data_IF_408462218865
#
_entry.id   IF_408462218865
#
_cell.length_a   1.000
_cell.length_b   1.000
_cell.length_c   1.000
_cell.angle_alpha   90.00
_cell.angle_beta   90.00
_cell.angle_gamma   90.00
#
_symmetry.space_group_name_H-M   'P 1'
#
loop_
_entity.id
_entity.type
_entity.pdbx_description
1 polymer ?
#
# COMPACT_ATOMS: atom_id res chain seq x y z
N UNK A 1 -28.32 -12.31 23.70
CA UNK A 1 -28.35 -10.94 24.28
C UNK A 1 -27.41 -10.49 25.48
N UNK A 2 -27.12 -9.37 25.60
CA UNK A 2 -25.70 -9.27 26.35
C UNK A 2 -25.84 -9.55 27.99
N UNK A 3 -27.17 -9.83 28.26
CA UNK A 3 -27.55 -10.27 29.84
C UNK A 3 -26.63 -11.73 29.98
N UNK A 4 -26.93 -12.61 28.93
CA UNK A 4 -26.69 -13.68 29.05
C UNK A 4 -25.16 -14.00 29.13
N UNK A 5 -24.08 -12.99 28.02
CA UNK A 5 -23.01 -13.16 28.06
C UNK A 5 -22.20 -12.42 29.37
N UNK A 6 -22.76 -11.43 29.83
CA UNK A 6 -22.14 -10.78 31.02
C UNK A 6 -22.53 -11.56 32.10
N UNK A 7 -23.67 -12.56 32.32
CA UNK A 7 -23.67 -13.64 33.02
C UNK A 7 -22.48 -14.64 33.11
N UNK A 8 -22.21 -15.28 31.67
CA UNK A 8 -21.33 -15.89 31.39
C UNK A 8 -19.66 -15.48 31.71
N UNK A 9 -19.86 -14.17 31.18
CA UNK A 9 -18.04 -13.27 31.79
C UNK A 9 -17.96 -13.95 33.43
N UNK A 10 -19.09 -13.50 33.46
CA UNK A 10 -19.01 -13.34 35.51
C UNK A 10 -18.70 -14.47 36.15
N UNK A 11 -19.13 -15.37 35.73
CA UNK A 11 -18.68 -17.09 35.92
C UNK A 11 -17.76 -17.46 36.04
N UNK A 12 -17.31 -17.32 34.55
CA UNK A 12 -15.87 -17.62 33.82
C UNK A 12 -14.80 -16.73 34.74
N UNK A 13 -15.10 -15.44 35.66
CA UNK A 13 -14.39 -14.61 35.95
C UNK A 13 -13.97 -15.13 37.47
N UNK A 14 -15.09 -15.98 38.38
CA UNK A 14 -14.83 -16.37 39.17
C UNK A 14 -13.96 -17.91 39.34
N UNK A 15 -13.78 -18.60 38.00
CA UNK A 15 -12.96 -19.63 37.85
C UNK A 15 -11.65 -19.23 37.61
N UNK A 16 -10.87 -19.53 38.88
CA UNK A 16 -9.49 -19.21 39.32
C UNK A 16 -8.23 -19.91 38.29
N UNK A 17 -8.48 -20.63 37.55
CA UNK A 17 -8.29 -21.85 36.80
C UNK A 17 -7.87 -21.04 35.87
N UNK A 18 -8.66 -20.22 35.08
CA UNK A 18 -8.68 -19.74 34.02
C UNK A 18 -7.15 -18.43 33.84
N UNK A 19 -6.46 -18.01 32.58
CA UNK A 19 -5.93 -17.18 32.82
C UNK A 19 -6.90 -15.76 32.08
N UNK A 20 -6.01 -14.78 33.44
CA UNK A 20 -7.04 -13.09 32.92
C UNK A 20 -7.46 -12.87 31.45
N UNK A 21 -6.18 -13.10 30.80
CA UNK A 21 -6.13 -12.72 29.37
C UNK A 21 -6.54 -13.29 28.64
N UNK A 22 -6.67 -14.64 28.70
CA UNK A 22 -7.90 -15.61 27.91
C UNK A 22 -9.41 -14.96 28.06
N UNK A 23 -9.65 -14.76 29.86
CA UNK A 23 -10.57 -14.07 29.77
C UNK A 23 -11.51 -13.23 28.66
N UNK A 24 -10.15 -11.81 29.03
CA UNK A 24 -10.54 -10.95 28.55
C UNK A 24 -10.97 -11.38 26.50
N UNK A 25 -9.79 -12.14 26.30
CA UNK A 25 -10.43 -12.40 24.70
C UNK A 25 -11.51 -12.96 24.30
N UNK A 26 -11.83 -13.86 25.49
CA UNK A 26 -12.88 -14.66 25.08
C UNK A 26 -14.25 -13.35 25.21
N UNK A 27 -14.27 -13.02 26.11
CA UNK A 27 -15.09 -11.45 26.56
C UNK A 27 -15.31 -10.71 25.58
N UNK A 28 -14.29 -10.17 25.06
CA UNK A 28 -13.91 -9.36 23.60
C UNK A 28 -14.93 -10.26 22.35
N UNK A 29 -14.45 -11.15 22.29
CA UNK A 29 -15.10 -12.19 20.98
C UNK A 29 -16.79 -12.16 21.57
N UNK A 30 -17.16 -12.40 22.53
CA UNK A 30 -18.83 -12.64 22.78
C UNK A 30 -19.28 -11.46 22.91
N UNK A 31 -18.47 -10.39 22.99
CA UNK A 31 -19.46 -9.06 23.13
C UNK A 31 -19.82 -8.46 21.58
N UNK A 32 -18.27 -9.27 20.72
CA UNK A 32 -18.18 -8.56 19.22
C UNK A 32 -19.08 -9.18 18.45
N UNK A 33 -19.61 -10.32 18.58
CA UNK A 33 -20.33 -11.26 18.30
C UNK A 33 -21.55 -10.88 18.35
N UNK A 34 -22.33 -10.62 19.71
CA UNK A 34 -23.28 -9.87 19.49
C UNK A 34 -23.33 -7.89 19.06
N UNK A 35 -22.42 -6.92 18.75
CA UNK A 35 -22.31 -5.89 17.92
C UNK A 35 -22.32 -6.51 16.78
N UNK A 36 -21.74 -7.42 16.21
CA UNK A 36 -21.74 -7.98 14.81
C UNK A 36 -23.37 -8.23 14.46
N UNK A 37 -24.32 -8.72 15.56
CA UNK A 37 -25.63 -9.36 15.20
C UNK A 37 -26.58 -8.41 14.56
N UNK A 38 -26.49 -7.08 15.26
CA UNK A 38 -26.75 -5.94 15.07
C UNK A 38 -26.43 -4.54 14.09
N UNK A 39 -25.04 -5.10 13.99
CA UNK A 39 -24.92 -4.19 12.25
C UNK A 39 -25.29 -4.86 11.06
N UNK A 40 -26.49 -5.07 11.42
CA UNK A 40 -27.17 -5.04 9.54
C UNK A 40 -27.22 -3.96 8.76
N UNK A 41 -25.80 -4.26 7.62
CA UNK A 41 -25.96 -3.03 6.63
C UNK A 41 -27.87 -3.12 6.18
N UNK A 42 -28.06 -1.94 6.59
CA UNK A 42 -29.49 -1.89 5.98
C UNK A 42 -30.07 -2.35 4.77
N UNK A 43 -30.36 -3.48 4.01
CA UNK A 43 -30.47 -3.52 2.14
C UNK A 43 -30.80 -2.42 1.57
N UNK A 44 -30.29 -1.43 0.50
CA UNK A 44 -30.32 -0.40 0.26
C UNK A 44 -30.96 -1.07 -1.10
N UNK A 45 -32.01 -0.36 -1.74
CA UNK A 45 -32.22 -0.25 -2.93
C UNK A 45 -31.57 -0.29 -4.50
N UNK A 46 -31.52 -0.43 -5.58
CA UNK A 46 -31.02 -0.48 -6.52
C UNK A 46 -30.65 0.83 -6.66
N UNK A 47 -31.93 1.20 -6.78
CA UNK A 47 -31.85 3.32 -7.26
C UNK A 47 -31.07 4.20 -6.58
N UNK A 48 -31.02 4.04 -4.87
CA UNK A 48 -29.72 4.43 -4.02
C UNK A 48 -28.41 4.14 -4.27
N UNK A 49 -28.45 2.71 -4.85
CA UNK A 49 -27.02 2.40 -5.08
C UNK A 49 -26.64 3.14 -6.65
N UNK A 50 -27.41 3.01 -7.25
CA UNK A 50 -26.95 3.93 -8.99
C UNK A 50 -26.65 5.32 -8.50
N UNK A 51 -27.91 6.12 -7.53
CA UNK A 51 -27.51 7.69 -7.40
C UNK A 51 -26.07 7.90 -6.69
N UNK A 52 -25.88 6.89 -6.02
CA UNK A 52 -24.35 6.96 -5.03
C UNK A 52 -23.26 6.49 -6.47
N UNK A 53 -23.30 5.40 -7.02
CA UNK A 53 -22.64 5.31 -7.43
C UNK A 53 -22.09 6.65 -9.01
N UNK A 54 -23.03 7.00 -9.66
CA UNK A 54 -22.95 8.36 -10.75
C UNK A 54 -22.47 9.29 -9.86
N UNK A 55 -22.68 9.88 -8.36
CA UNK A 55 -22.07 10.88 -7.87
C UNK A 55 -20.56 10.63 -7.40
N UNK A 56 -19.66 9.31 -7.59
CA UNK A 56 -19.16 8.76 -7.11
C UNK A 56 -18.00 8.94 -8.80
N UNK A 57 -18.79 8.95 -9.13
CA UNK A 57 -18.33 8.79 -10.96
C UNK A 57 -17.90 10.21 -11.29
N UNK A 58 -18.54 11.14 -11.13
CA UNK A 58 -18.74 12.70 -11.33
C UNK A 58 -17.48 12.83 -10.01
N UNK A 59 -18.05 12.62 -8.87
CA UNK A 59 -15.97 12.90 -8.34
C UNK A 59 -14.55 11.96 -8.25
N UNK A 60 -15.12 11.25 -8.72
CA UNK A 60 -13.10 10.93 -9.71
C UNK A 60 -13.11 11.72 -10.98
N UNK A 61 -14.24 11.97 -11.65
CA UNK A 61 -13.99 12.74 -13.22
C UNK A 61 -13.35 13.98 -12.83
N UNK A 62 -13.73 14.73 -11.90
CA UNK A 62 -13.37 16.44 -11.31
C UNK A 62 -12.20 15.81 -10.61
N UNK A 63 -11.05 14.88 -9.93
CA UNK A 63 -9.72 14.74 -9.60
C UNK A 63 -9.10 13.86 -10.68
N UNK A 64 -7.91 14.25 -10.51
CA UNK A 64 -6.86 14.08 -11.96
C UNK A 64 -6.40 12.52 -12.06
N UNK A 65 -7.70 11.71 -12.22
CA UNK A 65 -7.55 10.66 -12.78
C UNK A 65 -7.52 9.39 -11.03
N UNK A 66 -6.63 9.59 -10.03
CA UNK A 66 -7.08 8.92 -9.15
C UNK A 66 -8.12 8.80 -8.25
N UNK A 67 -9.01 7.71 -8.17
CA UNK A 67 -9.54 7.44 -7.26
C UNK A 67 -9.47 6.64 -5.76
N UNK A 68 -8.46 5.83 -5.61
CA UNK A 68 -7.90 5.84 -4.26
C UNK A 68 -6.75 6.77 -4.16
N UNK A 69 -5.89 5.63 -3.01
CA UNK A 69 -5.03 6.40 -2.36
C UNK A 69 -3.88 5.71 -2.80
N UNK A 70 -3.10 7.10 -3.11
CA UNK A 70 -2.13 6.90 -4.02
C UNK A 70 -0.70 6.30 -3.27
N UNK A 71 0.01 5.31 -4.23
CA UNK A 71 1.18 4.46 -3.85
C UNK A 71 2.01 4.99 -3.71
N UNK A 72 2.47 6.26 -4.40
CA UNK A 72 3.64 6.93 -4.73
C UNK A 72 4.77 6.00 -6.12
N UNK A 73 3.85 5.13 -6.45
CA UNK A 73 4.74 5.27 -8.06
C UNK A 73 3.40 5.27 -9.29
N UNK A 74 4.37 5.96 -10.08
CA UNK A 74 3.28 6.11 -11.13
C UNK A 74 2.63 5.41 -11.95
N UNK A 75 3.50 4.26 -12.32
CA UNK A 75 3.24 3.39 -13.33
C UNK A 75 1.84 2.27 -12.55
N UNK A 76 2.09 2.17 -10.76
CA UNK A 76 0.91 0.99 -10.48
C UNK A 76 0.26 2.25 -9.88
N UNK A 77 -0.02 3.70 -9.92
CA UNK A 77 -1.08 4.24 -9.78
C UNK A 77 -1.70 4.50 -11.08
N UNK A 78 -1.23 4.74 -12.44
CA UNK A 78 -1.79 4.15 -13.35
C UNK A 78 -2.67 3.01 -13.79
N UNK A 79 -2.03 1.69 -13.00
CA UNK A 79 -2.72 0.40 -12.86
C UNK A 79 -3.98 0.09 -12.25
N UNK A 80 -3.79 0.64 -10.81
CA UNK A 80 -5.01 0.43 -10.00
C UNK A 80 -5.75 1.42 -9.95
N UNK A 81 -5.36 3.03 -10.61
CA UNK A 81 -5.95 4.29 -10.09
C UNK A 81 -5.77 4.42 -8.41
N UNK A 82 -4.77 4.04 -7.96
CA UNK A 82 -4.55 4.29 -6.51
C UNK A 82 -4.82 3.06 -5.68
N UNK A 83 -4.77 2.94 -4.45
CA UNK A 83 -5.69 2.03 -3.14
C UNK A 83 -6.51 2.41 -3.15
N UNK A 84 -7.82 0.98 -3.80
CA UNK A 84 -9.18 1.47 -3.54
C UNK A 84 -10.21 1.12 -2.11
N UNK A 85 -10.34 1.79 -1.55
CA UNK A 85 -11.29 1.87 -0.48
C UNK A 85 -11.78 0.56 -0.77
N UNK A 86 -12.02 -0.53 0.97
CA UNK A 86 -12.38 -1.85 1.15
C UNK A 86 -11.47 -3.03 0.24
N UNK A 87 -11.12 -2.60 -0.34
CA UNK A 87 -9.43 -3.72 -0.96
C UNK A 87 -8.74 -4.15 -0.02
N UNK A 88 -8.14 -5.46 0.21
CA UNK A 88 -7.57 -6.64 0.63
C UNK A 88 -6.43 -6.72 -0.51
N UNK A 89 -5.29 -5.62 0.08
CA UNK A 89 -4.04 -6.25 -0.79
C UNK A 89 -2.87 -6.85 -0.38
N UNK A 90 -2.64 -7.77 -1.12
CA UNK A 90 -1.24 -8.75 -0.84
C UNK A 90 -0.10 -8.28 -0.84
N UNK A 91 0.94 -8.00 -0.38
CA UNK A 91 2.22 -7.87 -1.01
C UNK A 91 3.35 -9.03 -0.76
N UNK A 92 3.51 -9.50 -1.43
CA UNK A 92 4.23 -11.13 -0.98
C UNK A 92 5.82 -11.30 -1.70
N UNK A 93 6.96 -11.44 -1.11
CA UNK A 93 7.97 -11.95 -1.21
C UNK A 93 8.72 -12.56 -0.07
N UNK A 94 10.18 -13.13 -0.97
CA UNK A 94 11.11 -14.15 -0.27
C UNK A 94 11.55 -12.81 1.32
N UNK A 95 11.86 -13.48 2.08
CA UNK A 95 12.95 -12.20 3.22
C UNK A 95 14.12 -11.58 2.29
N UNK A 96 13.95 -10.44 2.84
CA UNK A 96 15.56 -9.77 2.23
C UNK A 96 14.74 -9.33 0.56
N UNK A 97 13.81 -9.26 0.14
CA UNK A 97 13.28 -8.80 -0.92
C UNK A 97 12.76 -7.24 -1.35
N UNK A 98 12.79 -6.88 0.34
CA UNK A 98 12.25 -5.54 0.62
C UNK A 98 10.97 -5.11 0.73
N UNK A 99 9.85 -5.97 1.16
CA UNK A 99 8.50 -6.13 1.63
C UNK A 99 8.40 -4.59 2.60
N UNK A 100 9.19 -4.59 3.64
CA UNK A 100 8.78 -3.21 4.61
C UNK A 100 9.64 -2.02 3.95
N UNK A 101 10.53 -1.94 3.21
CA UNK A 101 11.14 -0.91 2.73
C UNK A 101 9.78 -0.46 1.39
N UNK A 102 9.64 -1.36 0.94
CA UNK A 102 8.70 -0.85 -0.01
C UNK A 102 7.24 -0.38 0.58
N UNK A 103 6.88 -0.80 1.67
CA UNK A 103 5.63 -0.28 2.09
C UNK A 103 5.98 0.99 2.55
N UNK A 104 7.07 1.24 3.57
CA UNK A 104 7.67 2.77 4.22
C UNK A 104 7.85 3.70 2.91
N UNK A 105 8.40 2.82 1.72
CA UNK A 105 8.25 4.15 0.54
C UNK A 105 7.03 4.68 0.46
N UNK A 106 5.52 4.20 0.15
CA UNK A 106 4.08 4.03 0.12
C UNK A 106 4.12 4.66 1.28
N UNK A 107 4.14 4.73 2.10
CA UNK A 107 3.55 5.34 3.43
C UNK A 107 4.58 6.61 3.56
N UNK A 108 5.66 6.81 3.57
CA UNK A 108 6.21 7.87 3.32
C UNK A 108 6.00 9.15 2.31
N UNK A 109 5.25 8.80 1.20
CA UNK A 109 4.83 9.32 -0.09
C UNK A 109 3.36 9.91 0.63
N UNK A 110 2.77 9.00 1.43
CA UNK A 110 1.57 9.39 1.27
C UNK A 110 1.20 10.34 2.43
N UNK A 111 2.15 10.32 3.52
CA UNK A 111 2.05 11.12 4.99
C UNK A 111 2.40 12.28 4.70
N UNK A 112 4.12 12.34 3.94
CA UNK A 112 4.68 13.57 3.96
C UNK A 112 4.49 14.09 2.76
N UNK A 113 4.41 13.72 1.59
CA UNK A 113 4.03 14.27 0.46
C UNK A 113 3.06 14.59 0.74
N UNK A 114 1.50 14.10 0.40
CA UNK A 114 0.12 13.64 0.23
C UNK A 114 -0.78 14.17 1.70
N UNK A 115 -0.06 14.39 3.01
CA UNK A 115 -0.72 14.44 3.88
C UNK A 115 -1.92 13.76 4.69
N UNK A 116 -1.82 12.33 3.70
CA UNK A 116 -2.50 10.91 3.95
C UNK A 116 -2.24 10.91 5.09
N UNK A 117 -3.00 10.33 6.41
CA UNK A 117 -3.06 9.76 7.55
C UNK A 117 -3.31 7.77 7.19
N UNK A 118 -2.03 7.32 7.54
CA UNK A 118 -1.88 5.78 7.32
C UNK A 118 -1.59 5.23 8.83
N UNK A 119 -2.23 4.01 9.31
CA UNK A 119 -1.72 3.38 10.36
C UNK A 119 -1.00 2.16 10.10
N UNK A 120 -0.02 2.05 10.37
CA UNK A 120 0.93 0.56 10.58
C UNK A 120 1.33 -0.23 11.02
N UNK A 121 0.92 -1.33 11.47
CA UNK A 121 1.10 -2.50 12.10
C UNK A 121 2.10 -2.94 11.67
N UNK A 122 3.46 -2.78 12.77
CA UNK A 122 4.61 -4.06 12.55
C UNK A 122 4.48 -4.88 13.62
N UNK A 123 4.73 -6.38 13.01
CA UNK A 123 4.77 -6.97 14.24
C UNK A 123 6.25 -8.10 14.51
N UNK A 124 7.21 -7.15 13.24
CA UNK A 124 8.19 -7.75 13.02
C UNK A 124 9.39 -6.67 13.35
N UNK A 125 9.31 -5.06 13.56
CA UNK A 125 10.11 -4.77 13.58
C UNK A 125 9.68 -3.59 14.64
N UNK A 126 10.61 -2.77 15.64
CA UNK A 126 10.15 -2.34 16.58
C UNK A 126 9.61 -1.07 15.59
N UNK A 127 9.03 -0.08 16.18
CA UNK A 127 8.35 1.33 15.44
C UNK A 127 10.07 2.56 15.64
N UNK A 128 10.80 2.37 16.41
CA UNK A 128 11.95 3.11 16.36
C UNK A 128 12.72 2.88 14.57
N UNK A 129 13.22 1.65 14.94
CA UNK A 129 13.64 0.63 13.58
C UNK A 129 13.24 1.71 12.42
N UNK A 130 11.93 1.61 12.26
CA UNK A 130 11.24 2.03 11.03
C UNK A 130 11.03 3.72 10.91
N UNK A 131 10.86 4.06 11.80
CA UNK A 131 10.88 5.16 11.86
C UNK A 131 12.92 5.57 11.28
N UNK A 132 13.85 4.85 11.97
CA UNK A 132 15.02 5.40 11.70
C UNK A 132 15.07 5.04 10.18
N UNK A 133 14.51 3.88 9.16
CA UNK A 133 14.46 3.68 8.09
C UNK A 133 13.73 4.67 7.06
N UNK A 134 12.49 5.39 7.77
CA UNK A 134 11.93 6.64 7.20
C UNK A 134 13.08 7.75 7.29
N UNK A 135 13.77 7.78 8.20
CA UNK A 135 14.76 9.10 8.70
C UNK A 135 16.12 9.05 7.07
N UNK A 136 16.30 7.57 7.23
CA UNK A 136 17.16 7.07 6.19
C UNK A 136 16.73 7.83 4.68
N UNK A 137 15.48 6.95 4.11
CA UNK A 137 14.91 7.65 3.02
C UNK A 137 14.95 9.15 3.24
N UNK A 138 14.08 9.44 3.23
CA UNK A 138 13.90 10.88 4.00
C UNK A 138 15.03 12.34 3.47
N UNK A 139 16.19 11.72 4.43
CA UNK A 139 17.55 12.71 4.72
C UNK A 139 18.23 12.49 3.78
N UNK A 140 18.69 10.94 2.93
CA UNK A 140 19.56 10.12 2.02
C UNK A 140 20.90 10.07 2.42
N UNK A 141 20.94 9.92 4.32
CA UNK A 141 21.92 9.51 4.98
C UNK A 141 21.66 7.81 4.70
N UNK A 142 23.12 7.60 4.92
CA UNK A 142 22.89 5.54 4.73
C UNK A 142 22.49 4.96 6.18
N UNK A 143 21.14 4.30 6.01
CA UNK A 143 20.96 3.34 7.13
C UNK A 143 22.46 2.80 8.03
N UNK A 144 23.76 2.75 7.93
CA UNK A 144 24.62 2.41 8.37
C UNK A 144 25.14 3.28 9.45
N UNK A 145 25.33 4.85 8.20
CA UNK A 145 25.69 6.09 9.15
C UNK A 145 24.74 6.04 10.63
N UNK A 146 23.69 6.32 10.13
CA UNK A 146 22.05 6.87 11.30
C UNK A 146 22.74 5.32 12.50
N UNK A 147 22.69 4.22 12.15
CA UNK A 147 22.60 3.02 13.06
C UNK A 147 23.77 3.02 13.96
N UNK A 148 25.27 3.78 13.41
CA UNK A 148 26.56 3.56 14.31
C UNK A 148 26.33 5.13 14.85
N UNK A 149 25.86 6.01 14.57
CA UNK A 149 25.92 7.18 15.05
C UNK A 149 27.28 8.47 14.34
N UNK A 150 27.65 7.73 13.63
CA UNK A 150 29.09 8.60 12.53
C UNK A 150 28.56 9.29 11.62
N UNK A 151 27.92 10.63 12.10
CA UNK A 151 27.50 11.39 11.09
C UNK A 151 28.33 12.93 11.58
N UNK A 152 29.16 13.71 10.67
CA UNK A 152 29.54 14.60 10.59
C UNK A 152 28.16 15.68 10.48
N UNK A 153 29.10 16.94 11.37
CA UNK A 153 28.64 18.13 11.40
C UNK A 153 26.97 18.88 10.29
N UNK A 154 27.93 18.29 9.22
CA UNK A 154 26.97 18.91 7.93
C UNK A 154 25.67 17.75 7.93
N UNK A 155 25.91 16.40 8.00
CA UNK A 155 25.03 15.46 8.40
C UNK A 155 23.88 15.66 9.39
N UNK A 156 24.28 16.25 10.66
CA UNK A 156 23.79 16.30 11.41
C UNK A 156 22.51 17.75 10.92
N UNK A 157 23.40 18.74 10.60
CA UNK A 157 22.04 19.73 9.98
C UNK A 157 21.28 19.51 8.96
N UNK A 158 21.26 18.23 7.90
CA UNK A 158 21.21 18.12 7.23
C UNK A 158 19.42 17.71 7.31
N UNK A 159 19.99 16.18 8.55
CA UNK A 159 19.30 15.70 9.64
C UNK A 159 18.17 16.22 10.41
N UNK A 160 18.53 17.33 10.91
CA UNK A 160 17.94 18.23 11.92
C UNK A 160 16.68 18.76 10.94
N UNK A 161 17.15 19.14 9.37
CA UNK A 161 16.10 20.12 8.87
C UNK A 161 15.45 19.20 7.98
N UNK A 162 15.40 17.96 7.67
CA UNK A 162 14.75 16.93 7.06
C UNK A 162 13.71 15.83 7.47
N UNK A 163 14.04 15.82 8.70
CA UNK A 163 13.45 15.34 9.67
C UNK A 163 12.15 16.08 10.41
N UNK A 164 12.08 17.23 10.30
CA UNK A 164 11.09 18.10 10.11
C UNK A 164 9.65 17.96 9.82
N UNK A 165 9.72 17.11 8.24
CA UNK A 165 8.79 17.11 7.38
C UNK A 165 8.22 15.22 8.21
N UNK A 166 8.84 14.82 8.71
CA UNK A 166 8.27 13.36 9.26
C UNK A 166 7.69 13.74 10.82
N UNK A 167 7.81 14.47 11.96
CA UNK A 167 7.49 15.06 12.54
C UNK A 167 5.93 15.46 12.75
N UNK A 168 5.50 15.99 11.62
CA UNK A 168 4.12 16.46 11.22
C UNK A 168 3.49 15.27 10.37
N UNK A 169 4.25 14.55 10.06
CA UNK A 169 3.66 13.10 9.24
C UNK A 169 2.31 12.65 9.65
N UNK A 170 0.94 12.63 9.26
CA UNK A 170 0.06 11.55 9.93
C UNK A 170 0.19 10.01 9.99
N UNK A 171 1.46 9.79 10.10
CA UNK A 171 1.86 8.53 10.22
C UNK A 171 1.52 7.70 11.64
N UNK A 172 0.72 6.73 11.52
CA UNK A 172 0.26 5.97 13.12
C UNK A 172 1.35 4.73 13.34
N UNK A 173 2.25 4.79 13.96
CA UNK A 173 2.62 3.12 14.26
C UNK A 173 2.10 2.23 15.43
N UNK A 174 1.94 1.16 15.05
CA UNK A 174 2.21 0.54 16.78
C UNK A 174 2.89 -0.85 16.29
N UNK A 175 3.63 -0.73 17.27
CA UNK A 175 4.64 -2.40 17.54
C UNK A 175 4.59 -3.24 18.59
N UNK A 176 3.15 -3.43 18.89
CA UNK A 176 2.78 -4.71 19.65
C UNK A 176 2.55 -5.87 18.93
N UNK A 177 3.70 -6.70 19.94
CA UNK A 177 3.97 -8.08 19.11
C UNK A 177 3.03 -9.36 19.23
N UNK A 178 2.95 -9.69 18.22
CA UNK A 178 2.09 -11.01 18.37
C UNK A 178 0.26 -10.52 18.17
N UNK A 179 0.46 -9.63 17.83
CA UNK A 179 -0.99 -8.72 17.68
C UNK A 179 -2.32 -10.07 17.32
N UNK A 180 -3.46 -9.98 17.73
CA UNK A 180 -4.57 -10.72 17.34
C UNK A 180 -5.14 -9.93 16.57
N UNK A 181 -6.18 -10.75 15.83
CA UNK A 181 -7.01 -10.05 14.51
C UNK A 181 -8.22 -8.91 15.39
N UNK A 182 -8.30 -9.76 16.75
CA UNK A 182 -9.74 -8.72 17.22
C UNK A 182 -8.52 -8.35 17.74
N UNK A 183 -7.30 -7.44 18.11
CA UNK A 183 -6.91 -6.32 18.61
C UNK A 183 -6.40 -5.51 17.97
N UNK A 184 -6.34 -5.97 16.27
CA UNK A 184 -5.78 -4.95 15.42
C UNK A 184 -7.07 -3.83 14.50
N UNK A 185 -8.34 -5.39 15.03
CA UNK A 185 -9.50 -4.68 14.53
C UNK A 185 -9.95 -3.33 15.39
N UNK A 186 -9.47 -3.69 16.86
CA UNK A 186 -10.23 -2.49 17.75
C UNK A 186 -9.30 -1.69 17.74
N UNK A 187 -8.04 -1.55 17.54
CA UNK A 187 -6.96 -0.19 17.38
C UNK A 187 -6.85 0.15 16.25
N UNK A 188 -7.67 -0.40 14.70
CA UNK A 188 -7.80 -0.20 13.35
C UNK A 188 -9.04 0.62 13.59
N UNK A 189 -9.96 0.95 14.33
CA UNK A 189 -11.28 1.20 14.51
C UNK A 189 -11.26 2.58 15.42
N UNK A 190 -10.43 2.49 16.61
CA UNK A 190 -10.06 3.75 17.34
C UNK A 190 -9.36 4.91 16.38
N UNK A 191 -8.24 4.28 15.84
CA UNK A 191 -7.48 5.42 14.83
C UNK A 191 -8.35 5.97 13.57
N UNK A 192 -8.97 4.85 13.13
CA UNK A 192 -9.88 5.34 11.94
C UNK A 192 -11.10 6.11 12.41
N UNK A 193 -11.42 5.99 13.86
CA UNK A 193 -12.25 7.48 14.49
C UNK A 193 -11.64 8.21 14.97
N UNK A 194 -10.63 8.77 15.33
CA UNK A 194 -9.62 9.71 15.94
C UNK A 194 -8.35 10.37 14.99
N UNK A 195 -8.74 10.05 14.07
CA UNK A 195 -7.47 9.96 12.80
C UNK A 195 -8.07 10.45 11.61
N UNK A 196 -8.95 9.54 11.04
CA UNK A 196 -9.16 9.06 9.80
C UNK A 196 -8.85 8.59 9.13
N UNK A 197 -7.98 7.74 9.33
CA UNK A 197 -6.78 6.74 8.59
C UNK A 197 -7.72 6.52 7.41
N UNK A 198 -6.93 6.44 6.29
CA UNK A 198 -7.14 6.06 4.90
C UNK A 198 -6.50 4.78 4.37
N UNK A 199 -5.39 4.46 4.86
CA UNK A 199 -4.32 3.33 4.97
C UNK A 199 -4.26 2.49 5.63
N UNK A 200 -4.25 1.08 6.16
CA UNK A 200 -3.89 0.04 7.03
C UNK A 200 -2.67 -0.71 6.25
N UNK A 201 -1.49 -0.69 6.96
CA UNK A 201 -0.44 -1.71 6.51
C UNK A 201 -0.24 -2.48 7.61
N UNK A 202 -0.02 -3.56 7.34
CA UNK A 202 0.61 -4.77 8.34
C UNK A 202 1.45 -5.34 7.77
N UNK A 203 2.89 -5.37 8.39
CA UNK A 203 3.81 -6.27 8.60
C UNK A 203 4.15 -7.24 9.43
N UNK A 204 4.05 -8.47 9.25
CA UNK A 204 3.52 -9.32 8.19
C UNK A 204 2.45 -10.43 8.91
N UNK A 205 1.97 -10.83 7.93
CA UNK A 205 0.32 -11.03 8.44
C UNK A 205 0.66 -13.16 9.11
N UNK A 206 2.02 -13.56 8.89
CA UNK A 206 2.13 -15.13 9.65
C UNK A 206 2.80 -14.40 10.68
N UNK A 207 2.89 -13.32 11.61
CA UNK A 207 3.14 -13.08 13.06
C UNK A 207 1.78 -12.56 13.49
N UNK A 208 1.02 -12.68 12.97
CA UNK A 208 -0.81 -12.35 13.53
C UNK A 208 -1.29 -13.93 14.19
N UNK A 209 -2.22 -13.79 14.95
CA UNK A 209 -2.86 -14.66 15.78
C UNK A 209 -4.34 -14.82 15.79
N UNK A 210 -4.75 -15.77 15.35
CA UNK A 210 -6.40 -15.82 14.83
C UNK A 210 -7.12 -15.12 16.68
N UNK A 211 -6.49 -15.31 17.81
CA UNK A 211 -6.95 -15.47 18.71
C UNK A 211 -8.08 -16.71 19.47
N UNK A 212 -7.72 -16.88 20.40
CA UNK A 212 -8.37 -18.20 20.83
C UNK A 212 -7.91 -19.22 21.73
N UNK A 213 -7.91 -20.19 22.16
CA UNK A 213 -7.04 -21.20 23.12
C UNK A 213 -7.11 -22.45 21.86
N UNK A 214 -7.56 -22.40 20.72
CA UNK A 214 -6.76 -24.05 20.04
C UNK A 214 -5.67 -23.84 19.54
N UNK A 215 -4.55 -24.47 20.75
CA UNK A 215 -3.81 -24.20 20.10
C UNK A 215 -3.15 -25.82 19.28
N UNK A 216 -4.04 -26.56 18.59
CA UNK A 216 -4.17 -27.80 17.59
C UNK A 216 -4.41 -26.90 16.39
N UNK A 217 -4.62 -25.54 16.35
CA UNK A 217 -5.10 -25.67 14.90
C UNK A 217 -4.33 -25.70 13.84
N UNK A 218 -4.41 -25.90 12.90
CA UNK A 218 -3.66 -25.97 11.40
C UNK A 218 -3.14 -24.49 11.43
N UNK A 219 -1.80 -24.08 10.81
CA UNK A 219 -1.55 -22.85 10.55
C UNK A 219 -2.30 -22.12 9.30
N UNK A 220 -2.81 -23.04 8.08
CA UNK A 220 -3.16 -22.70 7.67
C UNK A 220 -4.49 -21.81 7.31
N UNK A 221 -5.34 -22.86 8.29
CA UNK A 221 -6.75 -22.61 8.73
C UNK A 221 -6.71 -21.46 9.75
N UNK A 222 -5.50 -20.91 10.50
CA UNK A 222 -5.63 -19.79 11.35
C UNK A 222 -5.23 -18.24 10.19
N UNK A 223 -4.59 -18.60 9.01
CA UNK A 223 -4.42 -17.83 8.16
C UNK A 223 -5.40 -17.15 7.53
N UNK A 224 -6.30 -18.38 6.81
CA UNK A 224 -7.72 -18.38 6.40
C UNK A 224 -8.34 -17.40 7.44
N UNK A 225 -9.05 -17.91 8.56
CA UNK A 225 -9.60 -16.92 9.70
C UNK A 225 -8.88 -15.61 9.65
N UNK A 226 -7.57 -15.20 9.49
CA UNK A 226 -7.07 -13.68 9.21
C UNK A 226 -7.51 -12.86 8.41
N UNK A 227 -7.02 -13.58 7.27
CA UNK A 227 -7.38 -13.44 5.93
C UNK A 227 -8.82 -12.68 6.01
N UNK A 228 -9.95 -13.38 5.68
CA UNK A 228 -11.14 -13.32 6.12
C UNK A 228 -11.43 -12.22 6.93
N UNK A 229 -10.99 -11.94 7.87
CA UNK A 229 -11.24 -10.86 8.58
C UNK A 229 -10.57 -9.18 8.27
N UNK A 230 -9.58 -9.35 7.93
CA UNK A 230 -8.87 -8.41 7.07
C UNK A 230 -9.76 -7.96 6.08
N UNK A 231 -10.11 -8.73 5.36
CA UNK A 231 -11.76 -8.16 3.84
C UNK A 231 -12.69 -7.64 4.71
N UNK A 232 -13.19 -8.19 6.00
CA UNK A 232 -13.68 -7.82 6.75
C UNK A 232 -13.72 -6.40 7.23
N UNK A 233 -12.43 -6.04 7.71
CA UNK A 233 -12.02 -4.99 8.34
C UNK A 233 -11.92 -3.78 7.23
N UNK A 234 -11.53 -4.12 6.31
CA UNK A 234 -11.36 -3.43 4.81
C UNK A 234 -12.76 -2.92 4.56
N UNK A 235 -13.98 -3.65 4.28
CA UNK A 235 -14.93 -3.30 3.93
C UNK A 235 -15.54 -2.59 5.37
N UNK A 236 -15.60 -2.73 6.35
CA UNK A 236 -16.02 -1.96 7.81
C UNK A 236 -15.33 -0.99 7.52
N UNK A 237 -14.51 -0.38 7.77
CA UNK A 237 -13.85 1.06 7.62
C UNK A 237 -13.82 1.70 6.63
N UNK A 238 -14.42 0.71 5.11
CA UNK A 238 -13.94 1.72 3.89
C UNK A 238 -12.62 2.38 3.54
N UNK A 239 -11.75 1.43 4.13
CA UNK A 239 -10.24 1.72 4.07
C UNK A 239 -9.63 0.36 3.22
N UNK A 240 -9.06 0.57 2.39
CA UNK A 240 -7.67 -0.12 1.48
C UNK A 240 -6.78 -1.52 3.20
N UNK A 241 -6.45 -1.87 3.15
CA UNK A 241 -5.86 -2.76 3.81
C UNK A 241 -4.84 -3.46 2.79
N UNK A 242 -2.91 -2.99 3.43
CA UNK A 242 -2.37 -3.69 2.68
C UNK A 242 -1.49 -4.82 3.60
N UNK A 243 -1.66 -6.31 3.59
CA UNK A 243 -0.91 -6.94 4.48
C UNK A 243 0.20 -7.33 3.35
N UNK A 244 0.91 -7.57 4.36
CA UNK A 244 2.42 -8.32 3.84
C UNK A 244 2.46 -9.55 3.99
N UNK A 245 2.98 -10.14 3.03
CA UNK A 245 3.26 -11.94 3.32
C UNK A 245 4.57 -12.51 3.22
N UNK A 246 4.93 -13.54 3.62
CA UNK A 246 6.04 -14.21 2.87
C UNK A 246 5.91 -16.05 2.35
N UNK A 247 6.81 -15.36 1.24
CA UNK A 247 6.26 -16.61 0.46
C UNK A 247 7.23 -17.86 0.93
N UNK A 248 6.38 -19.18 0.34
CA UNK A 248 7.14 -20.32 0.70
C UNK A 248 8.18 -20.76 0.07
N UNK A 249 9.27 -21.20 0.82
CA UNK A 249 10.82 -21.46 -0.04
C UNK A 249 10.66 -22.32 -0.98
N UNK A 250 9.98 -22.91 -1.07
CA UNK A 250 9.99 -23.74 -3.12
C UNK A 250 10.39 -22.53 -3.99
N UNK A 251 9.72 -20.98 -3.88
CA UNK A 251 10.51 -20.26 -4.86
C UNK A 251 12.10 -20.69 -5.05
N UNK A 252 12.86 -20.40 -3.92
CA UNK A 252 14.18 -20.63 -4.29
C UNK A 252 14.98 -21.97 -4.98
N UNK A 253 14.36 -22.94 -4.41
CA UNK A 253 14.48 -24.68 -4.53
C UNK A 253 13.92 -24.64 -6.07
N UNK A 254 13.14 -23.59 -6.78
CA UNK A 254 12.74 -23.66 -8.47
C UNK A 254 13.68 -23.36 -9.50
N UNK A 255 14.13 -24.41 -10.38
CA UNK A 255 14.92 -23.89 -11.74
C UNK A 255 14.96 -22.52 -12.10
N UNK A 256 15.15 -21.87 -12.73
CA UNK A 256 15.13 -21.28 -13.81
C UNK A 256 14.70 -19.54 -13.15
N UNK A 257 14.55 -18.82 -13.49
CA UNK A 257 14.24 -17.13 -13.07
C UNK A 257 13.76 -16.80 -11.43
N UNK A 258 13.60 -17.82 -10.89
CA UNK A 258 12.46 -17.44 -9.62
C UNK A 258 11.68 -16.57 -9.10
N UNK A 259 11.33 -16.25 -10.68
CA UNK A 259 10.53 -15.41 -10.61
C UNK A 259 8.91 -15.96 -9.56
N UNK A 260 8.36 -15.07 -8.56
CA UNK A 260 7.25 -15.52 -8.21
C UNK A 260 6.03 -15.70 -8.85
N UNK A 261 5.24 -16.90 -8.17
CA UNK A 261 4.18 -17.00 -8.99
C UNK A 261 3.01 -17.31 -7.97
N UNK A 262 1.35 -16.88 -8.01
CA UNK A 262 0.29 -17.31 -6.77
C UNK A 262 0.31 -18.78 -6.24
N UNK A 263 0.70 -19.73 -6.80
CA UNK A 263 1.33 -20.98 -5.92
C UNK A 263 2.08 -21.32 -5.08
N UNK A 264 2.96 -20.14 -5.09
CA UNK A 264 3.99 -19.87 -4.03
C UNK A 264 3.09 -18.93 -2.91
N UNK A 265 2.71 -18.79 -2.93
CA UNK A 265 1.56 -18.45 -1.19
C UNK A 265 0.81 -19.45 -0.96
N UNK A 266 1.33 -20.59 -1.23
CA UNK A 266 0.83 -22.66 -1.34
C UNK A 266 0.13 -22.71 0.44
N UNK A 267 0.85 -22.15 1.28
CA UNK A 267 0.40 -22.15 2.99
C UNK A 267 -1.00 -20.98 3.03
N UNK A 268 -1.51 -20.74 2.24
CA UNK A 268 -1.87 -19.48 2.54
C UNK A 268 -3.16 -19.21 0.61
N UNK A 269 -3.78 -20.23 0.03
CA UNK A 269 -4.47 -20.18 -0.91
C UNK A 269 -5.58 -19.23 -0.30
N UNK A 270 -6.65 -19.45 0.93
CA UNK A 270 -7.53 -18.60 1.50
C UNK A 270 -7.31 -16.69 1.20
N UNK A 271 -5.39 -16.79 1.77
CA UNK A 271 -5.30 -14.99 1.30
C UNK A 271 -5.75 -15.02 -0.12
N UNK A 272 -4.81 -15.44 -1.31
CA UNK A 272 -5.43 -15.70 -2.76
C UNK A 272 -6.77 -15.64 -3.61
N UNK A 273 -7.30 -16.25 -2.21
CA UNK A 273 -9.04 -16.53 -2.67
C UNK A 273 -9.60 -14.40 -2.34
N UNK A 274 -9.06 -14.25 -0.74
CA UNK A 274 -9.96 -13.03 0.12
C UNK A 274 -9.38 -11.79 -0.93
N UNK A 275 -8.26 -12.03 -1.38
CA UNK A 275 -7.50 -10.80 -1.87
C UNK A 275 -7.98 -10.33 -3.04
N UNK A 276 -8.18 -8.83 -3.24
CA UNK A 276 -8.68 -8.47 -3.99
C UNK A 276 -7.36 -7.80 -5.33
N UNK A 277 -6.51 -7.75 -4.55
CA UNK A 277 -4.75 -7.63 -5.47
C UNK A 277 -3.90 -8.19 -4.88
N UNK A 278 -3.36 -9.04 -5.41
CA UNK A 278 -2.33 -9.69 -5.25
C UNK A 278 -0.98 -9.45 -5.42
N UNK A 279 0.41 -8.97 -4.94
CA UNK A 279 1.69 -9.01 -5.73
C UNK A 279 2.46 -9.65 -5.48
N UNK A 280 3.91 -9.62 -5.88
CA UNK A 280 4.76 -9.97 -5.73
C UNK A 280 6.33 -8.95 -5.96
N UNK A 281 6.82 -8.66 -4.75
CA UNK A 281 8.55 -8.07 -4.74
C UNK A 281 9.44 -9.07 -5.46
N UNK A 282 10.06 -8.91 -6.80
CA UNK A 282 10.88 -9.56 -7.36
C UNK A 282 12.15 -8.89 -7.98
N UNK A 283 13.49 -9.28 -7.17
CA UNK A 283 14.90 -8.73 -7.32
C UNK A 283 15.76 -9.62 -7.96
N UNK A 284 16.13 -10.15 -9.09
CA UNK A 284 16.95 -10.43 -9.78
C UNK A 284 18.49 -10.39 -9.42
N UNK A 285 18.91 -9.24 -8.73
CA UNK A 285 20.09 -9.48 -8.22
C UNK A 285 20.29 -10.16 -6.77
N UNK A 286 19.27 -9.72 -6.03
CA UNK A 286 19.56 -11.03 -4.82
C UNK A 286 19.97 -12.35 -5.06
N UNK A 287 19.45 -12.88 -6.56
CA UNK A 287 19.82 -14.30 -6.89
C UNK A 287 21.00 -14.72 -7.53
N UNK A 288 21.46 -13.11 -7.62
CA UNK A 288 22.75 -13.00 -9.01
C UNK A 288 22.40 -12.91 -10.38
N UNK A 289 21.39 -12.51 -10.64
CA UNK A 289 20.99 -12.28 -12.13
C UNK A 289 21.46 -11.21 -12.24
N UNK A 290 22.53 -10.50 -13.31
CA UNK A 290 22.65 -9.48 -13.34
C UNK A 290 22.20 -8.85 -14.62
N UNK A 291 21.19 -9.38 -15.34
CA UNK A 291 19.92 -9.32 -16.38
C UNK A 291 19.40 -9.42 -16.32
N UNK A 292 17.86 -8.70 -17.02
CA UNK A 292 16.73 -8.99 -16.97
C UNK A 292 16.13 -10.14 -18.08
N UNK A 293 15.32 -10.53 -18.17
CA UNK A 293 14.70 -11.55 -18.77
C UNK A 293 13.82 -11.03 -19.99
N UNK A 294 14.43 -10.10 -20.63
CA UNK A 294 13.65 -9.30 -21.46
C UNK A 294 14.63 -9.12 -22.90
N UNK A 295 14.09 -8.98 -23.77
CA UNK A 295 15.14 -8.78 -25.46
C UNK A 295 16.17 -8.59 -25.56
N UNK A 296 16.66 -7.25 -24.57
CA UNK A 296 17.52 -6.43 -25.00
C UNK A 296 18.72 -6.65 -23.56
N UNK A 297 18.09 -7.70 -22.68
CA UNK A 297 19.20 -8.09 -21.77
C UNK A 297 19.89 -6.73 -20.74
N UNK A 298 18.52 -6.04 -20.20
CA UNK A 298 18.80 -4.87 -19.91
C UNK A 298 19.52 -5.13 -18.34
N UNK A 299 20.25 -4.63 -17.68
CA UNK A 299 20.66 -4.68 -16.64
C UNK A 299 19.80 -4.78 -15.49
N UNK A 300 20.17 -5.45 -14.57
CA UNK A 300 19.31 -5.69 -13.36
C UNK A 300 19.46 -5.40 -12.19
N UNK A 301 20.43 -4.59 -11.51
CA UNK A 301 21.22 -3.85 -10.62
C UNK A 301 20.74 -2.81 -10.30
N UNK A 302 20.33 -2.72 -8.60
CA UNK A 302 19.71 -1.41 -8.25
C UNK A 302 17.62 -1.46 -8.24
N UNK A 303 17.37 -2.86 -9.62
CA UNK A 303 16.42 -2.95 -9.82
C UNK A 303 15.76 -4.07 -8.94
N UNK A 304 14.28 -3.66 -8.84
CA UNK A 304 13.12 -4.87 -8.94
C UNK A 304 11.89 -4.58 -9.42
N UNK A 305 11.17 -5.30 -9.29
CA UNK A 305 9.75 -5.83 -10.21
C UNK A 305 9.28 -6.31 -9.33
N UNK A 306 7.54 -4.99 -9.59
CA UNK A 306 6.75 -5.44 -8.89
C UNK A 306 5.46 -6.04 -9.62
N UNK A 307 4.94 -7.58 -9.00
CA UNK A 307 4.40 -7.67 -10.33
C UNK A 307 3.01 -7.99 -9.61
N UNK A 308 2.24 -7.29 -10.45
CA UNK A 308 0.63 -7.45 -10.20
C UNK A 308 -0.18 -9.05 -10.36
N UNK A 309 -0.01 -9.96 -9.74
CA UNK A 309 -0.41 -11.14 -10.16
C UNK A 309 -1.71 -11.68 -10.13
N UNK A 310 -2.38 -10.77 -9.79
CA UNK A 310 -4.16 -11.03 -9.11
C UNK A 310 -4.71 -9.98 -8.90
N UNK A 311 -5.34 -9.02 -10.11
CA UNK A 311 -6.07 -7.82 -9.60
C UNK A 311 -7.81 -8.09 -10.29
N UNK A 312 -8.93 -7.90 -9.16
CA UNK A 312 -10.45 -8.32 -9.39
C UNK A 312 -10.72 -7.01 -10.67
N UNK A 313 -10.43 -5.74 -10.14
CA UNK A 313 -11.16 -5.07 -10.85
C UNK A 313 -10.07 -4.61 -11.94
N UNK A 314 -8.85 -4.95 -12.32
CA UNK A 314 -8.09 -4.53 -13.48
C UNK A 314 -7.34 -5.44 -14.23
N UNK A 315 -6.44 -4.33 -14.37
CA UNK A 315 -5.16 -5.22 -15.32
C UNK A 315 -4.29 -6.25 -14.33
N UNK A 316 -3.82 -7.15 -15.00
CA UNK A 316 -2.08 -7.64 -14.67
C UNK A 316 -0.93 -6.43 -15.44
N UNK A 317 0.10 -6.24 -14.67
CA UNK A 317 1.27 -5.92 -15.05
C UNK A 317 2.47 -6.23 -14.12
N UNK A 318 3.97 -5.95 -15.00
CA UNK A 318 4.99 -5.95 -14.21
C UNK A 318 5.61 -4.43 -14.19
N UNK A 319 5.34 -4.06 -12.74
CA UNK A 319 6.24 -2.57 -13.04
C UNK A 319 7.52 -2.83 -12.22
N UNK A 320 8.63 -2.24 -13.41
CA UNK A 320 9.89 -2.07 -12.76
C UNK A 320 10.32 -0.94 -11.68
N UNK A 321 10.81 -0.88 -10.33
CA UNK A 321 11.02 0.18 -9.56
C UNK A 321 12.57 0.05 -9.39
N UNK A 322 13.71 1.44 -9.32
CA UNK A 322 14.80 1.36 -8.69
C UNK A 322 14.88 0.82 -7.32
N UNK A 323 15.82 0.27 -6.47
CA UNK A 323 15.97 -0.42 -5.16
C UNK A 323 17.41 0.32 -4.88
N UNK A 324 16.91 1.15 -4.37
CA UNK A 324 18.42 2.15 -3.59
C UNK A 324 18.97 1.28 -2.29
N UNK A 325 19.66 0.50 -2.09
CA UNK A 325 19.91 -0.92 -0.80
C UNK A 325 20.51 0.38 0.14
N UNK A 326 21.70 1.17 0.07
CA UNK A 326 21.92 2.38 1.16
C UNK A 326 20.51 2.77 2.15
N UNK A 327 19.97 3.20 1.47
CA UNK A 327 18.35 3.88 2.15
C UNK A 327 17.16 3.20 2.00
N UNK A 328 17.39 1.76 2.06
CA UNK A 328 16.71 1.00 2.20
C UNK A 328 14.80 1.16 1.25
N UNK A 329 15.00 1.90 0.28
CA UNK A 329 13.66 3.17 -0.36
C UNK A 329 13.80 2.37 -1.84
N UNK A 330 12.38 2.36 -2.46
CA UNK A 330 11.83 2.29 -3.50
C UNK A 330 11.96 3.79 -4.21
N UNK A 331 12.11 3.69 -5.24
CA UNK A 331 11.51 5.04 -6.32
C UNK A 331 11.35 4.20 -8.10
N UNK A 332 10.38 5.47 -8.52
CA UNK A 332 10.04 5.03 -9.64
C UNK A 332 11.48 4.89 -10.37
N UNK A 333 11.77 4.49 -11.59
CA UNK A 333 12.74 4.35 -12.45
C UNK A 333 12.49 5.78 -13.50
N UNK A 334 13.15 6.34 -13.28
CA UNK A 334 13.36 7.64 -13.99
C UNK A 334 13.49 7.16 -15.33
N UNK A 335 12.37 7.69 -16.11
CA UNK A 335 12.40 7.10 -18.06
C UNK A 335 13.45 8.36 -18.66
N UNK A 336 14.64 8.30 -18.21
CA UNK A 336 15.62 8.58 -19.02
C UNK A 336 15.89 8.95 -20.29
N UNK A 337 15.01 7.82 -21.32
CA UNK A 337 15.24 7.51 -22.75
C UNK A 337 13.48 8.38 -23.16
N UNK A 338 13.61 9.80 -22.77
CA UNK A 338 12.34 10.68 -23.68
C UNK A 338 12.72 11.41 -23.81
N UNK A 339 14.49 11.83 -24.60
CA UNK A 339 15.08 12.86 -25.05
C UNK A 339 14.49 14.33 -25.63
N UNK A 340 12.99 14.12 -25.87
CA UNK A 340 11.89 14.80 -26.59
C UNK A 340 10.84 14.75 -25.91
N UNK A 341 10.41 15.29 -24.89
CA UNK A 341 9.29 15.67 -25.11
C UNK A 341 9.08 17.36 -25.09
N UNK A 342 9.28 17.50 -26.53
CA UNK A 342 9.04 19.26 -26.64
C UNK A 342 7.46 19.29 -26.43
N UNK A 343 7.42 19.85 -25.34
CA UNK A 343 6.02 20.10 -25.10
C UNK A 343 6.06 21.39 -26.57
N UNK A 344 5.37 21.21 -27.67
CA UNK A 344 5.20 21.73 -28.54
C UNK A 344 4.21 22.94 -27.75
N UNK A 345 4.79 23.92 -27.88
CA UNK A 345 3.81 24.92 -27.65
C UNK A 345 2.29 25.87 -29.03
N UNK A 346 2.49 24.66 -29.78
CA UNK A 346 1.79 24.85 -30.78
C UNK A 346 0.16 24.38 -30.86
N UNK A 347 0.33 23.55 -29.36
CA UNK A 347 -1.06 23.36 -29.33
C UNK A 347 -1.82 24.40 -27.67
N UNK A 348 -0.88 25.36 -27.14
CA UNK A 348 -1.99 26.34 -26.75
C UNK A 348 -2.62 26.90 -27.86
N UNK A 349 -4.14 26.76 -27.14
CA UNK A 349 -5.37 27.41 -27.65
C UNK A 349 -5.18 28.71 -28.29
N UNK A 350 -5.03 29.13 -29.35
CA UNK A 350 -4.94 30.71 -29.76
C UNK A 350 -6.20 30.70 -29.27
N UNK A 351 -6.74 32.13 -29.55
CA UNK A 351 -8.06 32.80 -29.34
C UNK A 351 -9.15 31.74 -30.28
N UNK A 352 -9.72 31.24 -30.38
CA UNK A 352 -11.12 30.85 -31.60
C UNK A 352 -11.63 31.57 -32.37
N UNK A 353 -11.02 31.96 -33.64
CA UNK A 353 -11.29 32.74 -34.56
C UNK A 353 -12.37 32.16 -35.48
N UNK A 354 -13.61 32.71 -35.07
CA UNK A 354 -14.66 32.46 -35.96
C UNK A 354 -14.34 32.36 -37.47
N UNK A 355 -14.50 31.27 -38.52
CA UNK A 355 -15.00 31.14 -39.22
C UNK A 355 -15.24 32.13 -40.35
N UNK A 356 -15.96 33.01 -39.92
CA UNK A 356 -17.16 33.78 -40.85
C UNK A 356 -16.08 35.12 -40.84
N UNK A 357 -15.49 35.62 -40.02
CA UNK A 357 -14.79 37.00 -39.85
C UNK A 357 -12.89 36.55 -40.43
N UNK A 358 -12.86 35.43 -41.21
CA UNK A 358 -11.23 35.26 -42.01
C UNK A 358 -11.64 36.13 -43.59
N UNK A 359 -12.93 36.40 -43.94
CA UNK A 359 -13.36 36.50 -45.34
C UNK A 359 -13.25 38.32 -45.77
N UNK A 360 -12.86 39.30 -44.64
CA UNK A 360 -13.46 40.58 -45.27
C UNK A 360 -12.76 41.58 -44.94
N UNK A 361 -10.85 40.82 -45.38
CA UNK A 361 -9.95 42.40 -45.32
C UNK A 361 -9.27 41.61 -46.49
N UNK A 362 -9.32 41.64 -47.81
CA UNK A 362 -8.61 41.40 -48.88
C UNK A 362 -8.54 43.03 -49.63
N UNK A 363 -7.31 43.41 -49.46
CA UNK A 363 -7.08 44.48 -50.37
C UNK A 363 -6.05 44.37 -50.98
N UNK A 364 -5.63 44.07 -52.19
CA UNK A 364 -4.78 44.24 -52.67
C UNK A 364 -3.76 45.23 -52.14
N UNK A 365 -2.77 45.36 -52.44
CA UNK A 365 -1.36 46.18 -52.82
C UNK A 365 -0.30 45.48 -53.75
N UNK A 366 -0.61 45.64 -55.13
CA UNK A 366 0.64 45.72 -55.77
C UNK A 366 2.00 47.00 -55.35
N UNK A 367 3.25 45.77 -55.49
CA UNK A 367 4.11 47.11 -55.68
C UNK A 367 5.43 45.86 -54.81
N UNK A 368 6.56 45.29 -55.95
CA UNK A 368 7.14 46.12 -56.99
C UNK A 368 8.66 46.52 -56.48
N UNK A 369 9.79 45.49 -57.02
CA UNK A 369 11.30 45.30 -56.81
C UNK A 369 11.68 45.68 -55.42
N UNK A 370 13.22 44.82 -55.69
CA UNK A 370 14.02 44.40 -56.18
C UNK A 370 15.21 43.88 -55.34
N UNK A 371 15.54 42.31 -56.09
CA UNK A 371 16.79 42.04 -55.72
C UNK A 371 17.53 42.44 -56.11
N UNK A 372 18.92 42.55 -55.16
CA UNK A 372 20.45 41.85 -55.42
C UNK A 372 21.22 40.74 -54.42
N UNK A 373 21.60 39.97 -54.86
CA UNK A 373 22.92 39.03 -54.61
C UNK A 373 22.72 38.33 -53.60
#
# INVERSE_FOLDING_TARGET
SLIKISTEIIEDSYDETQDVFNLLDLAESKLYDITQGNIKKSTETAQSLVIQAKKKIEEISNKDGLSGVPSGFSDLDKLTSGWQPSDLIIIASRPGMGKTALTLSMARYMTVAKNIPVAFFSLEMSSIQLITRLISSETGLSSEKLRTGNLEKFEWEQLNVKVSSLENAPLYIDDTPSLSIFDLRAKARRLSSQYGIKLIVIDYLQLMTAGGSNKNGNREQEISTISRNLKALSKELNVPVIALSQLSRAVETRGGSKRPILSDLRESGAIEQDADIVTFIYRPEYYKIDEWDDEERTPSSGQAEFIVAKHRNGGLNNIRLKFVSSLGKFENIDNYDSPFEFQSKINQEGPKVNPDQAFESGSYREEGEDMPF
#
